data_IF_136297402094
#
_entry.id   IF_136297402094
#
_cell.length_a   1.000
_cell.length_b   1.000
_cell.length_c   1.000
_cell.angle_alpha   90.00
_cell.angle_beta   90.00
_cell.angle_gamma   90.00
#
_symmetry.space_group_name_H-M   'P 1'
#
loop_
_entity.id
_entity.type
_entity.pdbx_description
1 polymer ?
#
# COMPACT_ATOMS: atom_id res chain seq x y z
N UNK A 1 -14.95 -2.71 -1.32
CA UNK A 1 -14.27 -2.99 -2.88
C UNK A 1 -12.53 -3.30 -2.54
N UNK A 2 -12.29 -3.20 -1.08
CA UNK A 2 -10.59 -3.94 -1.00
C UNK A 2 -10.58 -5.20 -0.61
N UNK A 3 -9.07 -5.67 -1.02
CA UNK A 3 -8.78 -6.82 -0.77
C UNK A 3 -7.13 -6.80 -0.08
N UNK A 4 -6.94 -7.50 1.30
CA UNK A 4 -5.54 -8.05 1.26
C UNK A 4 -4.79 -9.07 1.25
N UNK A 5 -3.65 -8.99 0.42
CA UNK A 5 -2.54 -10.07 0.53
C UNK A 5 -1.70 -9.99 1.77
N UNK A 6 -1.56 -10.72 2.71
CA UNK A 6 -0.20 -10.51 3.57
C UNK A 6 0.97 -11.55 3.18
N UNK A 7 2.06 -11.07 3.06
CA UNK A 7 3.15 -12.30 2.62
C UNK A 7 3.77 -11.77 3.70
N UNK A 8 4.60 -13.33 4.09
CA UNK A 8 5.39 -13.34 5.53
C UNK A 8 6.24 -14.04 4.83
N UNK A 9 6.72 -14.92 3.87
CA UNK A 9 7.34 -15.84 3.48
C UNK A 9 8.54 -15.01 2.54
N UNK A 10 9.43 -15.77 2.53
CA UNK A 10 11.10 -15.47 2.14
C UNK A 10 10.89 -15.31 0.65
N UNK A 11 10.69 -15.90 0.17
CA UNK A 11 10.58 -16.49 -1.48
C UNK A 11 9.90 -15.37 -2.52
N UNK A 12 8.81 -15.43 -1.54
CA UNK A 12 7.63 -13.94 -2.33
C UNK A 12 8.36 -12.72 -2.23
N UNK A 13 8.15 -12.76 -1.11
CA UNK A 13 9.10 -11.23 -0.50
C UNK A 13 10.20 -11.19 -1.31
N UNK A 14 11.03 -11.75 -2.39
CA UNK A 14 12.08 -11.96 -2.87
C UNK A 14 11.71 -11.44 -4.01
N UNK A 15 10.68 -12.11 -4.65
CA UNK A 15 9.78 -12.51 -5.91
C UNK A 15 9.33 -10.88 -6.00
N UNK A 16 8.38 -10.21 -4.91
CA UNK A 16 8.08 -8.91 -4.80
C UNK A 16 9.09 -8.18 -4.93
N UNK A 17 10.11 -7.81 -4.36
CA UNK A 17 11.32 -7.09 -4.63
C UNK A 17 11.69 -6.91 -6.48
N UNK A 18 11.53 -7.95 -7.05
CA UNK A 18 11.03 -7.55 -8.66
C UNK A 18 10.05 -6.50 -9.37
N UNK A 19 9.47 -6.25 -8.45
CA UNK A 19 8.27 -5.13 -8.95
C UNK A 19 8.77 -3.82 -8.26
N UNK A 20 9.47 -3.55 -7.40
CA UNK A 20 10.27 -2.25 -6.99
C UNK A 20 11.43 -2.25 -7.18
N UNK A 21 11.97 -1.21 -7.42
CA UNK A 21 13.14 -1.00 -7.67
C UNK A 21 14.22 -1.00 -6.50
N UNK A 22 13.72 -0.39 -4.95
CA UNK A 22 14.79 -0.38 -4.13
C UNK A 22 14.78 -1.21 -2.56
N UNK A 23 16.15 -1.76 -3.28
CA UNK A 23 16.19 -2.93 -2.16
C UNK A 23 16.08 -3.38 -1.01
N UNK A 24 15.58 -2.27 -0.58
CA UNK A 24 15.47 -2.34 1.07
C UNK A 24 13.37 -2.95 1.67
N UNK A 25 13.29 -3.24 0.54
CA UNK A 25 11.32 -4.00 0.39
C UNK A 25 12.26 -5.05 0.89
N UNK A 26 12.62 -6.16 0.44
CA UNK A 26 12.85 -7.73 1.09
C UNK A 26 13.66 -7.56 2.24
N UNK A 27 14.05 -6.46 2.61
CA UNK A 27 14.23 -6.45 4.20
C UNK A 27 13.14 -6.30 5.28
N UNK A 28 12.30 -5.98 4.75
CA UNK A 28 11.07 -6.25 5.76
C UNK A 28 10.44 -7.35 5.90
N UNK A 29 9.71 -7.79 7.11
CA UNK A 29 9.60 -9.27 7.46
C UNK A 29 8.08 -9.28 7.07
N UNK A 30 7.08 -8.64 6.57
CA UNK A 30 6.20 -8.74 6.38
C UNK A 30 5.48 -7.44 5.42
N UNK A 31 5.60 -8.05 4.11
CA UNK A 31 4.11 -6.90 3.59
C UNK A 31 2.91 -7.28 3.15
N UNK A 32 2.30 -5.74 3.22
CA UNK A 32 0.71 -6.04 2.93
C UNK A 32 0.46 -5.81 2.03
N UNK A 33 -0.40 -6.40 0.95
CA UNK A 33 -0.33 -5.59 -0.65
C UNK A 33 -1.97 -5.59 -0.40
N UNK A 34 -1.99 -4.00 -0.66
CA UNK A 34 -3.62 -3.48 -0.53
C UNK A 34 -4.03 -3.55 -1.96
N UNK A 35 -5.11 -4.54 -2.47
CA UNK A 35 -6.05 -4.53 -3.45
C UNK A 35 -7.35 -3.67 -4.35
N UNK A 36 -7.71 -3.28 -4.61
CA UNK A 36 -8.87 -2.47 -5.52
C UNK A 36 -9.57 -3.67 -5.92
N UNK A 37 -11.00 -3.70 -5.92
CA UNK A 37 -11.83 -4.96 -6.38
C UNK A 37 -12.85 -4.03 -7.07
N UNK A 38 -12.51 -3.03 -8.71
CA UNK A 38 -13.26 -1.90 -9.30
C UNK A 38 -14.93 -2.80 -9.23
N UNK A 39 -15.18 -3.88 -9.72
CA UNK A 39 -16.64 -4.52 -9.52
C UNK A 39 -17.49 -4.00 -8.51
N UNK A 40 -16.83 -4.04 -7.30
CA UNK A 40 -17.66 -3.75 -6.24
C UNK A 40 -17.31 -2.12 -5.65
N UNK A 41 -16.35 -1.56 -6.42
CA UNK A 41 -16.37 0.06 -5.65
C UNK A 41 -17.74 0.71 -5.74
N UNK A 42 -17.72 1.65 -5.04
CA UNK A 42 -18.93 2.85 -5.33
C UNK A 42 -18.69 3.77 -6.70
N UNK A 43 -19.46 4.35 -7.49
CA UNK A 43 -19.20 5.43 -8.71
C UNK A 43 -20.00 6.48 -8.89
N UNK A 44 -19.34 7.44 -8.49
CA UNK A 44 -20.36 8.84 -8.09
C UNK A 44 -21.00 8.62 -9.60
N UNK A 45 -22.57 9.03 -9.13
CA UNK A 45 -23.40 9.31 -10.27
C UNK A 45 -23.19 10.49 -11.53
N UNK A 46 -22.80 11.07 -10.93
CA UNK A 46 -22.72 12.26 -12.09
C UNK A 46 -21.90 12.13 -13.08
N UNK A 47 -20.47 11.57 -12.75
CA UNK A 47 -19.19 11.35 -13.86
C UNK A 47 -18.81 9.80 -14.13
N UNK A 48 -19.44 9.14 -13.07
CA UNK A 48 -19.22 7.79 -13.01
C UNK A 48 -17.67 7.60 -12.72
N UNK A 49 -17.18 8.68 -11.74
CA UNK A 49 -15.78 8.33 -11.02
C UNK A 49 -15.92 7.04 -9.99
N UNK A 50 -14.93 5.96 -10.03
CA UNK A 50 -14.58 4.92 -9.55
C UNK A 50 -14.23 5.63 -7.88
N UNK A 51 -14.16 5.07 -6.72
CA UNK A 51 -13.79 5.20 -5.82
C UNK A 51 -13.12 4.11 -4.95
N UNK A 52 -12.34 3.30 -5.95
CA UNK A 52 -12.24 1.97 -5.19
C UNK A 52 -10.41 2.14 -4.96
N UNK A 53 -9.74 2.89 -5.30
CA UNK A 53 -8.33 3.56 -4.78
C UNK A 53 -8.72 4.63 -3.36
N UNK A 54 -10.04 5.42 -3.44
CA UNK A 54 -10.18 6.44 -1.76
C UNK A 54 -10.55 5.03 -1.07
N UNK A 55 -10.94 4.10 -0.92
CA UNK A 55 -11.52 3.19 -0.27
C UNK A 55 -10.45 2.72 0.34
N UNK A 56 -9.11 2.13 -0.62
CA UNK A 56 -7.93 1.23 -0.26
C UNK A 56 -7.11 2.19 0.68
N UNK A 57 -7.31 3.51 -0.20
CA UNK A 57 -6.03 4.70 0.59
C UNK A 57 -6.64 4.49 2.36
N UNK A 58 -7.42 4.57 2.52
CA UNK A 58 -8.59 4.93 4.07
C UNK A 58 -8.18 3.69 4.67
N UNK A 59 -8.52 2.65 4.12
CA UNK A 59 -8.14 1.27 4.88
C UNK A 59 -6.33 1.12 5.52
N UNK A 60 -5.76 1.63 4.08
CA UNK A 60 -4.57 1.54 4.43
C UNK A 60 -3.65 2.24 5.41
N UNK A 61 -4.59 3.45 5.31
CA UNK A 61 -3.85 4.72 6.67
C UNK A 61 -4.29 3.96 8.05
N UNK A 62 -5.41 3.55 7.95
CA UNK A 62 -5.84 2.97 9.06
C UNK A 62 -4.73 1.90 9.70
N UNK A 63 -4.12 0.79 8.72
CA UNK A 63 -3.28 0.00 8.82
C UNK A 63 -2.15 0.62 9.35
N UNK A 64 -1.50 1.56 9.04
CA UNK A 64 -0.52 2.04 9.05
C UNK A 64 -0.66 2.71 10.98
N UNK A 65 -1.85 3.60 10.93
CA UNK A 65 -1.81 3.78 12.17
C UNK A 65 -2.21 3.40 13.39
N UNK A 66 -2.24 1.80 13.04
CA UNK A 66 -2.26 1.15 14.13
C UNK A 66 -1.14 -0.12 14.56
N UNK A 67 -0.20 0.06 13.05
CA UNK A 67 0.92 -0.66 13.31
C UNK A 67 1.81 0.27 13.84
N UNK A 68 1.65 1.67 13.39
CA UNK A 68 2.44 3.01 14.36
C UNK A 68 2.18 3.04 15.94
N UNK A 69 0.73 2.43 16.53
CA UNK A 69 0.34 2.31 17.76
C UNK A 69 0.92 1.02 18.50
N UNK A 70 1.02 0.22 17.87
CA UNK A 70 1.69 -1.09 17.96
C UNK A 70 3.51 -0.92 17.93
N UNK A 71 4.06 0.25 17.64
CA UNK A 71 5.37 0.63 17.74
C UNK A 71 6.08 0.03 16.41
N UNK A 72 5.58 -0.46 15.42
CA UNK A 72 5.82 -1.07 13.97
C UNK A 72 5.83 0.15 13.22
N UNK A 73 6.75 0.18 12.45
CA UNK A 73 7.14 1.18 11.00
C UNK A 73 6.55 0.34 9.61
N UNK A 74 5.53 1.19 8.79
CA UNK A 74 5.09 0.96 7.62
C UNK A 74 5.67 1.91 6.70
N UNK A 75 5.51 1.84 5.18
CA UNK A 75 5.78 2.39 4.09
C UNK A 75 4.83 2.39 3.46
N UNK A 76 4.34 3.83 2.93
CA UNK A 76 3.54 3.60 1.22
C UNK A 76 4.04 3.35 0.37
N UNK A 77 4.40 2.36 -0.59
CA UNK A 77 4.71 1.62 -1.55
C UNK A 77 4.04 1.89 -2.46
N UNK A 78 3.67 2.86 -3.90
CA UNK A 78 2.55 3.22 -4.67
C UNK A 78 3.06 3.24 -6.43
N UNK A 79 4.46 3.15 -6.22
CA UNK A 79 5.74 3.12 -7.73
C UNK A 79 6.13 2.54 -7.38
N UNK A 80 5.43 0.94 -8.32
CA UNK A 80 5.92 0.08 -8.43
C UNK A 80 4.90 -0.78 -9.72
N UNK A 81 5.78 -1.86 -10.07
CA UNK A 81 4.96 -2.28 -11.41
C UNK A 81 3.89 -3.43 -10.90
N UNK A 82 2.95 -2.65 -11.03
CA UNK A 82 1.44 -3.63 -10.48
C UNK A 82 1.22 -4.84 -11.59
N UNK A 83 1.86 -4.45 -12.74
CA UNK A 83 1.14 -6.15 -13.60
C UNK A 83 2.00 -6.79 -13.20
N UNK A 84 3.66 -6.49 -12.81
CA UNK A 84 4.84 -7.52 -12.57
C UNK A 84 4.04 -8.34 -10.89
N UNK A 85 3.33 -7.31 -9.68
CA UNK A 85 3.12 -7.51 -9.26
C UNK A 85 2.01 -8.88 -8.86
N UNK A 86 0.46 -8.38 -9.86
CA UNK A 86 -0.54 -9.00 -10.20
C UNK A 86 0.13 -10.91 -10.53
N UNK A 87 1.22 -10.71 -11.57
CA UNK A 87 1.81 -12.18 -11.63
C UNK A 87 2.52 -13.18 -10.46
N UNK A 88 3.24 -12.46 -9.67
CA UNK A 88 4.06 -12.74 -8.80
C UNK A 88 2.97 -13.62 -7.79
N UNK A 89 1.60 -12.68 -7.45
CA UNK A 89 0.77 -13.11 -6.49
C UNK A 89 0.19 -13.90 -6.79
N UNK A 90 -0.20 -13.87 -8.64
CA UNK A 90 -1.44 -14.95 -8.91
C UNK A 90 -2.68 -14.25 -8.31
N UNK A 91 -2.94 -12.78 -8.43
CA UNK A 91 -4.33 -12.21 -8.54
C UNK A 91 -5.05 -12.59 -9.31
N UNK A 92 -6.27 -12.55 -9.21
CA UNK A 92 -7.22 -12.73 -10.14
C UNK A 92 -7.88 -11.59 -10.69
N UNK A 93 -8.26 -11.38 -12.12
CA UNK A 93 -8.40 -10.44 -13.08
C UNK A 93 -8.99 -8.72 -12.51
N UNK A 94 -9.90 -9.41 -11.63
CA UNK A 94 -10.52 -8.12 -10.99
C UNK A 94 -9.84 -7.23 -9.53
N UNK A 95 -8.88 -8.21 -9.23
CA UNK A 95 -8.25 -7.66 -8.33
C UNK A 95 -6.48 -6.78 -8.99
N UNK A 96 -7.18 -5.46 -8.47
CA UNK A 96 -5.75 -4.39 -8.89
C UNK A 96 -4.54 -4.44 -7.85
N UNK A 97 -3.61 -4.75 -7.40
CA UNK A 97 -2.60 -4.12 -6.57
C UNK A 97 -2.46 -2.39 -6.57
N UNK A 98 -2.84 -1.70 -5.10
CA UNK A 98 -2.71 -0.14 -5.36
C UNK A 98 -1.74 0.26 -4.80
N UNK A 99 -1.38 -0.34 -3.44
CA UNK A 99 -0.35 -0.02 -2.70
C UNK A 99 0.15 -1.53 -1.90
N UNK A 100 1.62 -1.20 -1.96
CA UNK A 100 2.71 -2.26 -0.85
C UNK A 100 2.85 -2.10 0.39
N UNK A 101 2.52 -2.14 1.48
CA UNK A 101 3.13 -1.53 2.66
C UNK A 101 3.66 -2.78 3.32
N UNK A 102 5.35 -2.79 3.40
CA UNK A 102 6.12 -3.19 4.08
C UNK A 102 5.80 -2.68 5.54
N UNK A 103 5.65 -3.31 6.48
CA UNK A 103 5.78 -3.72 7.82
C UNK A 103 6.62 -4.32 8.47
N UNK A 104 7.53 -3.88 9.59
CA UNK A 104 8.07 -3.73 10.65
C UNK A 104 8.81 -3.37 11.92
N UNK A 105 9.92 -3.43 12.46
CA UNK A 105 10.57 -2.67 13.29
C UNK A 105 11.27 -1.91 13.27
N UNK A 106 10.41 -0.36 13.12
CA UNK A 106 12.06 0.72 12.67
C UNK A 106 13.23 0.30 13.01
N UNK A 107 14.39 0.90 12.06
CA UNK A 107 16.02 0.64 12.46
C UNK A 107 16.42 2.17 12.63
N UNK A 108 15.59 2.93 12.18
CA UNK A 108 15.99 4.30 12.16
C UNK A 108 15.10 5.19 12.96
N UNK A 109 15.36 6.06 14.04
CA UNK A 109 14.68 7.29 14.13
C UNK A 109 13.81 8.09 12.98
N UNK A 110 12.65 8.65 13.27
CA UNK A 110 11.57 9.56 12.28
C UNK A 110 12.57 10.85 12.05
N UNK A 111 12.65 11.09 10.52
CA UNK A 111 13.36 12.03 9.99
C UNK A 111 12.42 13.23 10.21
N UNK A 112 12.79 14.42 10.89
CA UNK A 112 12.09 15.56 10.74
C UNK A 112 10.85 15.90 9.67
N UNK A 113 9.87 16.25 9.67
CA UNK A 113 8.95 16.03 8.12
C UNK A 113 8.99 17.88 8.23
N UNK A 114 9.43 18.35 6.75
CA UNK A 114 8.63 19.45 6.38
C UNK A 114 6.92 19.25 5.85
N UNK A 115 6.29 19.78 6.71
CA UNK A 115 4.80 20.28 6.06
C UNK A 115 4.67 21.91 6.03
N UNK A 116 3.73 21.51 4.71
CA UNK A 116 3.47 22.89 4.71
C UNK A 116 2.42 23.49 5.60
N UNK A 117 2.56 24.94 5.83
CA UNK A 117 2.02 25.81 7.41
C UNK A 117 0.62 25.79 6.29
N UNK A 118 -0.36 25.92 7.59
CA UNK A 118 -2.03 26.13 7.82
C UNK A 118 -2.33 26.87 6.34
N UNK A 119 -1.90 28.04 5.87
CA UNK A 119 -2.53 29.70 5.22
C UNK A 119 -1.81 28.54 3.82
N UNK A 120 -1.31 27.77 3.62
CA UNK A 120 -0.75 27.21 2.18
C UNK A 120 -1.62 26.15 1.96
N UNK A 121 -2.79 25.66 2.84
CA UNK A 121 -3.45 24.45 2.46
C UNK A 121 -4.81 24.73 2.50
N UNK A 122 -4.72 25.75 3.47
CA UNK A 122 -6.25 26.48 3.72
C UNK A 122 -6.89 27.56 2.65
N UNK A 123 -7.67 27.94 1.72
CA UNK A 123 -8.46 28.71 1.19
C UNK A 123 -9.57 29.03 1.12
#
# INVERSE_FOLDING_TARGET
PWRFRIVTDKETIAQLQTCYKRDWLSTAPCIIIACANHEESWHRRADNKDHADIDVAIAVEHICLAATELGLATCWVCNFNAALCREVLRLPENLEPVVLVPIGYPLDECKEKNRKALDEILF
#
